data_IF_112863342151
#
_entry.id   IF_112863342151
#
_cell.length_a   1.000
_cell.length_b   1.000
_cell.length_c   1.000
_cell.angle_alpha   90.00
_cell.angle_beta   90.00
_cell.angle_gamma   90.00
#
_symmetry.space_group_name_H-M   'P 1'
#
loop_
_entity.id
_entity.type
_entity.pdbx_description
1 polymer ?
#
# COMPACT_ATOMS: atom_id res chain seq x y z
N UNK A 1 36.83 10.95 24.75
CA UNK A 1 35.76 12.46 23.60
C UNK A 1 35.89 11.72 22.50
N UNK A 2 36.58 11.94 21.85
CA UNK A 2 36.87 11.25 20.39
C UNK A 2 36.16 10.08 19.79
N UNK A 3 36.35 9.34 21.00
CA UNK A 3 35.59 7.64 20.29
C UNK A 3 34.26 7.77 20.69
N UNK A 4 33.64 8.20 21.62
CA UNK A 4 32.08 8.36 21.92
C UNK A 4 31.51 9.44 20.87
N UNK A 5 32.28 10.54 20.26
CA UNK A 5 31.66 10.87 19.34
C UNK A 5 31.44 9.89 17.51
N UNK A 6 32.82 9.46 17.37
CA UNK A 6 32.42 8.23 16.47
C UNK A 6 31.57 7.56 16.52
N UNK A 7 31.49 6.86 17.63
CA UNK A 7 30.24 6.06 17.79
C UNK A 7 28.88 6.30 17.64
N UNK A 8 28.48 7.49 18.55
CA UNK A 8 26.99 8.48 17.96
C UNK A 8 27.10 8.44 16.83
N UNK A 9 28.56 8.69 15.82
CA UNK A 9 28.01 9.40 14.40
C UNK A 9 27.71 7.68 13.88
N UNK A 10 28.21 6.16 13.73
CA UNK A 10 28.29 5.78 13.62
C UNK A 10 27.18 4.97 13.49
N UNK A 11 26.65 5.08 14.74
CA UNK A 11 25.25 4.51 15.25
C UNK A 11 24.10 5.62 14.59
N UNK A 12 24.03 6.64 14.97
CA UNK A 12 23.03 7.80 13.70
C UNK A 12 22.86 7.45 12.66
N UNK A 13 24.27 7.31 11.76
CA UNK A 13 24.39 6.50 10.23
C UNK A 13 23.73 5.36 9.78
N UNK A 14 23.62 4.20 10.82
CA UNK A 14 23.60 3.13 10.65
C UNK A 14 21.65 2.43 11.44
N UNK A 15 21.15 3.18 12.67
CA UNK A 15 20.25 3.43 13.27
C UNK A 15 18.90 3.19 12.19
N UNK A 16 18.73 4.28 10.97
CA UNK A 16 17.68 4.44 10.14
C UNK A 16 17.20 3.10 9.81
N UNK A 17 18.45 2.14 9.25
CA UNK A 17 17.70 0.84 8.50
C UNK A 17 17.14 -0.18 9.64
N UNK A 18 17.37 -0.15 11.20
CA UNK A 18 16.51 -0.60 12.21
C UNK A 18 15.38 0.59 12.22
N UNK A 19 15.00 1.52 12.09
CA UNK A 19 13.42 1.49 12.15
C UNK A 19 12.58 1.79 11.70
N UNK A 20 11.52 1.64 12.10
CA UNK A 20 10.48 1.04 11.48
C UNK A 20 9.37 2.59 11.17
N UNK A 21 8.83 2.68 9.90
CA UNK A 21 7.30 3.87 10.06
C UNK A 21 6.27 2.85 9.56
N UNK A 22 5.31 2.85 10.59
CA UNK A 22 3.88 2.63 10.48
C UNK A 22 2.96 3.63 9.75
N UNK A 23 2.20 3.29 9.15
CA UNK A 23 0.78 3.99 8.74
C UNK A 23 -0.06 3.39 8.28
N UNK A 24 -0.74 3.77 8.96
CA UNK A 24 -2.52 3.04 9.19
C UNK A 24 -3.74 4.56 8.33
N UNK A 25 -3.63 4.45 6.87
CA UNK A 25 -4.31 4.95 6.29
C UNK A 25 -5.82 4.39 6.57
N UNK A 26 -6.11 4.82 7.82
CA UNK A 26 -7.69 4.43 7.84
C UNK A 26 -8.50 5.05 6.73
N UNK A 27 -8.45 4.25 5.58
CA UNK A 27 -9.44 5.32 4.15
C UNK A 27 -10.59 5.55 5.20
N UNK A 28 -10.83 6.59 5.74
CA UNK A 28 -11.98 6.83 5.37
C UNK A 28 -12.95 7.38 4.05
N UNK A 29 -12.08 6.84 3.20
CA UNK A 29 -12.60 7.63 1.60
C UNK A 29 -13.38 6.00 0.90
N UNK A 30 -12.96 4.70 1.38
CA UNK A 30 -13.35 3.77 1.18
C UNK A 30 -14.00 2.35 2.31
N UNK A 31 -14.57 2.31 2.97
CA UNK A 31 -15.73 1.31 3.43
C UNK A 31 -16.04 0.61 2.03
N UNK A 32 -15.24 -0.26 1.11
CA UNK A 32 -15.32 -0.79 0.21
C UNK A 32 -15.12 -2.21 0.98
N UNK A 33 -16.60 -2.25 1.63
CA UNK A 33 -17.13 -3.93 2.26
C UNK A 33 -16.82 -4.61 0.58
N UNK A 34 -16.04 -5.12 0.26
CA UNK A 34 -15.93 -6.46 -0.67
C UNK A 34 -16.87 -7.50 -0.23
N UNK A 35 -18.09 -7.68 -0.19
CA UNK A 35 -19.07 -8.46 0.18
C UNK A 35 -18.87 -9.70 -0.28
N UNK A 36 -17.80 -10.71 0.78
CA UNK A 36 -17.68 -11.86 0.08
C UNK A 36 -18.75 -13.21 -0.04
N UNK A 37 -19.42 -13.56 -0.99
CA UNK A 37 -20.43 -14.17 -1.00
C UNK A 37 -20.13 -15.44 -0.85
N UNK A 38 -20.32 -16.09 0.33
CA UNK A 38 -19.93 -17.08 1.50
C UNK A 38 -20.65 -17.07 2.50
N UNK A 39 -21.97 -16.88 3.00
CA UNK A 39 -22.65 -18.13 3.72
C UNK A 39 -23.96 -17.75 3.63
N UNK A 40 -24.82 -18.74 3.04
CA UNK A 40 -26.10 -19.15 3.65
C UNK A 40 -26.18 -19.89 4.78
N UNK A 41 -26.89 -19.62 5.80
CA UNK A 41 -27.27 -19.91 6.98
C UNK A 41 -28.28 -19.67 7.11
N UNK A 42 -29.62 -20.14 8.12
CA UNK A 42 -30.87 -20.08 7.75
C UNK A 42 -30.67 -18.70 9.32
N UNK A 43 -32.00 -18.81 9.05
CA UNK A 43 -33.16 -17.21 10.04
C UNK A 43 -33.24 -17.40 11.51
N UNK A 44 -32.88 -17.13 12.40
CA UNK A 44 -33.64 -17.05 13.75
C UNK A 44 -34.02 -15.69 14.32
N UNK A 45 -34.89 -15.58 14.99
CA UNK A 45 -35.59 -14.20 14.97
C UNK A 45 -34.91 -13.40 16.04
N UNK A 46 -34.80 -12.16 15.35
CA UNK A 46 -34.84 -10.91 16.26
C UNK A 46 -35.53 -9.56 15.57
N UNK A 47 -36.40 -9.46 16.10
CA UNK A 47 -37.15 -8.16 15.78
C UNK A 47 -36.60 -6.32 14.81
N UNK A 48 -37.23 -5.76 14.34
CA UNK A 48 -36.91 -4.85 13.49
C UNK A 48 -36.83 -3.97 14.77
N UNK A 49 -35.63 -3.30 14.78
CA UNK A 49 -35.49 -2.08 15.22
C UNK A 49 -35.38 -0.76 14.09
N UNK A 50 -36.17 0.09 14.15
CA UNK A 50 -36.05 1.15 12.79
C UNK A 50 -34.99 1.83 13.51
N UNK A 51 -34.22 2.61 12.70
CA UNK A 51 -33.62 3.76 13.11
C UNK A 51 -31.82 3.32 13.17
N UNK A 52 -30.81 2.64 11.64
CA UNK A 52 -30.04 3.10 11.91
C UNK A 52 -30.08 4.02 10.45
N UNK A 53 -29.26 5.56 10.72
CA UNK A 53 -29.28 6.37 9.85
C UNK A 53 -28.44 5.55 8.52
N UNK A 54 -28.82 5.32 7.14
CA UNK A 54 -28.05 5.23 6.26
C UNK A 54 -27.05 5.51 5.99
N UNK A 55 -26.26 4.55 6.19
CA UNK A 55 -24.47 4.85 5.55
C UNK A 55 -24.78 5.73 4.30
N UNK A 56 -24.18 6.81 4.23
CA UNK A 56 -23.81 7.40 2.85
C UNK A 56 -22.86 6.14 1.78
N UNK A 57 -23.67 5.91 1.08
CA UNK A 57 -23.26 4.52 0.19
C UNK A 57 -21.86 5.28 -0.61
N UNK A 58 -20.67 4.36 0.43
CA UNK A 58 -19.38 5.05 -0.07
C UNK A 58 -18.94 4.80 -1.38
N UNK A 59 -18.13 5.89 -2.11
CA UNK A 59 -18.07 5.45 -3.54
C UNK A 59 -17.80 4.03 -4.09
N UNK A 60 -17.88 3.77 -5.25
CA UNK A 60 -17.86 2.46 -5.75
C UNK A 60 -16.69 2.44 -6.18
N UNK A 61 -15.43 1.63 -5.41
CA UNK A 61 -14.14 1.58 -6.05
C UNK A 61 -14.06 0.06 -6.74
N UNK A 62 -13.65 0.86 -8.45
CA UNK A 62 -13.26 -0.35 -9.47
C UNK A 62 -11.91 -1.27 -8.76
N UNK A 63 -11.86 -2.53 -8.89
CA UNK A 63 -10.97 -3.24 -8.30
C UNK A 63 -10.42 -3.15 -10.02
N UNK A 64 -9.27 -3.10 -10.15
CA UNK A 64 -8.41 -2.92 -11.10
C UNK A 64 -7.40 -4.09 -11.52
N UNK A 65 -6.51 -4.65 -10.34
CA UNK A 65 -6.25 -5.35 -10.13
C UNK A 65 -5.01 -5.64 -8.70
N UNK A 66 -4.51 -6.62 -8.56
CA UNK A 66 -4.05 -7.48 -7.09
C UNK A 66 -2.69 -7.87 -7.50
N UNK A 67 -1.97 -7.87 -6.26
CA UNK A 67 -0.90 -8.45 -6.66
C UNK A 67 -0.27 -8.66 -5.10
N UNK A 68 0.90 -9.09 -4.93
CA UNK A 68 1.38 -9.56 -3.05
C UNK A 68 3.21 -9.10 -3.58
N UNK A 69 3.94 -8.05 -2.69
CA UNK A 69 5.17 -7.51 -2.32
C UNK A 69 5.76 -9.02 -2.27
N UNK A 70 7.04 -9.05 -3.56
CA UNK A 70 7.70 -10.32 -3.08
C UNK A 70 8.89 -9.78 -2.50
N UNK A 71 10.00 -10.92 -1.98
CA UNK A 71 11.08 -10.52 -1.51
C UNK A 71 12.01 -11.26 -2.23
N UNK A 72 12.73 -9.96 -2.42
CA UNK A 72 13.93 -10.40 -3.92
C UNK A 72 14.96 -10.80 -3.74
N UNK A 73 15.58 -10.53 -2.36
CA UNK A 73 16.80 -11.16 -1.34
C UNK A 73 17.03 -10.82 -0.02
N UNK A 74 17.84 -11.11 0.82
CA UNK A 74 18.46 -10.95 1.57
C UNK A 74 17.86 -9.95 3.02
N UNK A 75 18.06 -8.71 1.99
CA UNK A 75 18.29 -7.31 2.06
C UNK A 75 16.98 -6.23 1.73
N UNK A 76 16.87 -7.14 0.76
CA UNK A 76 15.25 -6.27 0.28
C UNK A 76 13.93 -7.21 0.04
N UNK A 77 13.20 -7.16 1.48
CA UNK A 77 12.19 -8.00 1.95
C UNK A 77 11.31 -6.94 1.54
N UNK A 78 9.98 -7.40 1.35
CA UNK A 78 8.64 -6.52 1.16
C UNK A 78 7.51 -7.89 0.94
N UNK A 79 6.67 -7.84 1.62
CA UNK A 79 5.52 -8.77 2.45
C UNK A 79 3.85 -7.88 1.91
N UNK A 80 3.03 -8.62 1.56
CA UNK A 80 1.83 -7.73 1.90
C UNK A 80 0.81 -8.18 0.53
N UNK A 81 0.07 -7.56 0.56
CA UNK A 81 -1.08 -7.14 -0.53
C UNK A 81 -0.84 -5.57 -1.39
N UNK A 82 -0.79 -5.64 -2.46
CA UNK A 82 -0.82 -4.37 -2.73
C UNK A 82 -1.69 -4.26 -4.27
N UNK A 83 -2.69 -3.41 -4.26
CA UNK A 83 -3.99 -3.27 -5.13
C UNK A 83 -3.89 -1.95 -5.41
N UNK A 84 -4.11 -2.07 -6.94
CA UNK A 84 -4.56 -0.87 -7.51
C UNK A 84 -6.26 -0.83 -8.21
N UNK A 85 -6.68 -0.18 -8.15
CA UNK A 85 -8.36 0.36 -8.21
C UNK A 85 -8.23 2.10 -8.40
N UNK A 86 -9.76 2.01 -9.52
CA UNK A 86 -10.25 3.27 -9.80
C UNK A 86 -11.08 3.53 -8.67
N UNK A 87 -10.82 4.88 -8.18
CA UNK A 87 -12.45 5.75 -7.56
C UNK A 87 -12.54 7.45 -8.31
N UNK A 88 -13.88 7.56 -8.46
CA UNK A 88 -14.11 8.68 -9.05
C UNK A 88 -13.31 9.22 -10.22
N UNK A 89 -13.13 8.47 -10.77
CA UNK A 89 -12.48 8.45 -12.42
C UNK A 89 -10.43 8.31 -12.08
N UNK A 90 -10.00 8.44 -10.82
CA UNK A 90 -8.81 8.34 -10.54
C UNK A 90 -8.13 6.94 -10.23
N UNK A 91 -7.02 6.66 -10.47
CA UNK A 91 -6.41 4.95 -10.26
C UNK A 91 -5.62 5.70 -8.80
N UNK A 92 -5.31 4.58 -7.98
CA UNK A 92 -4.67 4.20 -6.97
C UNK A 92 -4.10 3.33 -6.74
N UNK A 93 -3.09 3.41 -6.64
CA UNK A 93 -2.08 2.19 -5.76
C UNK A 93 -2.42 1.98 -4.42
N UNK A 94 -2.21 0.76 -3.96
CA UNK A 94 -2.56 0.58 -2.16
C UNK A 94 -1.83 -0.34 -1.67
N UNK A 95 -1.13 -0.27 -1.27
CA UNK A 95 -0.24 -1.03 0.27
C UNK A 95 -1.27 -1.32 1.03
N UNK A 96 -1.85 -2.89 1.31
CA UNK A 96 -2.42 -3.34 2.11
C UNK A 96 -1.46 -4.19 3.59
N UNK A 97 -1.40 -3.23 4.55
CA UNK A 97 -0.92 -3.82 6.01
C UNK A 97 0.55 -4.70 5.03
N UNK A 98 1.30 -3.84 4.85
CA UNK A 98 2.68 -4.21 4.06
C UNK A 98 3.50 -4.49 5.37
N UNK A 99 4.79 -5.13 5.03
CA UNK A 99 5.92 -5.16 6.09
C UNK A 99 6.58 -5.21 4.75
N UNK A 100 7.61 -4.14 4.88
CA UNK A 100 8.67 -3.96 4.24
C UNK A 100 9.83 -3.44 4.65
N UNK A 101 11.42 -3.63 4.35
CA UNK A 101 12.59 -3.66 5.34
C UNK A 101 12.93 -2.34 4.99
N UNK A 102 13.26 -1.87 5.99
CA UNK A 102 13.95 -0.15 5.68
C UNK A 102 15.01 -0.18 5.08
N UNK A 103 15.20 0.60 4.32
CA UNK A 103 16.09 1.15 3.51
C UNK A 103 16.42 2.92 4.25
N UNK A 104 17.62 3.20 3.62
CA UNK A 104 18.12 5.10 3.53
C UNK A 104 17.14 5.80 2.76
N UNK A 105 16.72 5.43 1.65
CA UNK A 105 15.85 5.74 0.48
C UNK A 105 14.94 4.72 -0.01
N UNK A 106 14.19 4.58 0.07
CA UNK A 106 13.17 3.78 -0.26
C UNK A 106 12.20 4.43 -1.37
N UNK A 107 11.57 3.98 -2.57
CA UNK A 107 10.76 4.78 -3.48
C UNK A 107 9.85 3.49 -3.98
N UNK A 108 8.81 4.46 -4.31
CA UNK A 108 7.87 3.41 -5.36
C UNK A 108 7.71 3.99 -6.48
N UNK A 109 7.62 3.21 -7.59
CA UNK A 109 7.36 2.87 -9.19
C UNK A 109 6.13 1.79 -9.61
N UNK A 110 5.83 2.36 -10.21
CA UNK A 110 5.09 0.96 -11.37
C UNK A 110 6.36 0.53 -12.65
N UNK A 111 6.06 -0.35 -13.01
CA UNK A 111 7.13 -0.98 -13.89
C UNK A 111 6.24 -1.74 -15.05
N UNK A 112 6.75 -1.57 -16.06
CA UNK A 112 6.07 -2.44 -17.38
C UNK A 112 6.55 -3.72 -17.66
N UNK A 113 7.59 -3.87 -16.67
CA UNK A 113 8.20 -5.24 -16.59
C UNK A 113 8.34 -5.94 -15.92
N UNK A 114 8.61 -7.03 -14.97
CA UNK A 114 8.67 -7.93 -13.58
C UNK A 114 9.44 -7.66 -13.08
N UNK A 115 9.91 -6.92 -12.01
CA UNK A 115 10.67 -6.56 -10.83
C UNK A 115 12.10 -6.19 -11.85
N UNK A 116 12.95 -5.53 -11.35
CA UNK A 116 14.15 -4.84 -11.81
C UNK A 116 14.29 -3.15 -11.23
N UNK A 117 15.71 -3.04 -12.19
CA UNK A 117 15.99 -1.71 -11.27
C UNK A 117 15.23 -0.43 -11.74
N UNK A 118 14.64 0.95 -11.23
CA UNK A 118 13.75 2.11 -12.07
C UNK A 118 14.52 2.25 -12.92
N UNK A 119 13.92 2.10 -14.11
CA UNK A 119 13.84 2.67 -15.66
C UNK A 119 12.81 4.08 -15.83
N UNK A 120 13.46 5.07 -15.81
CA UNK A 120 12.98 6.48 -15.83
C UNK A 120 12.09 6.96 -17.26
N UNK A 121 12.26 5.78 -17.98
CA UNK A 121 11.90 6.58 -19.57
C UNK A 121 10.59 5.51 -19.49
N UNK A 122 10.51 4.11 -18.51
CA UNK A 122 9.68 3.23 -18.84
C UNK A 122 8.24 2.99 -17.56
N UNK A 123 9.43 3.11 -16.50
CA UNK A 123 9.03 3.60 -15.41
C UNK A 123 7.89 4.59 -14.70
N UNK A 124 7.05 4.30 -13.98
CA UNK A 124 6.28 5.67 -13.63
C UNK A 124 6.32 5.82 -12.20
N UNK A 125 7.18 6.83 -11.81
CA UNK A 125 7.52 7.48 -10.27
C UNK A 125 6.13 7.89 -9.44
N UNK A 126 5.79 6.98 -8.62
CA UNK A 126 4.88 7.75 -7.42
C UNK A 126 4.98 8.40 -6.28
N UNK A 127 6.84 8.08 -5.96
CA UNK A 127 6.92 8.81 -4.90
C UNK A 127 8.39 8.00 -3.91
N UNK A 128 8.41 8.10 -2.50
CA UNK A 128 8.97 8.18 -1.81
C UNK A 128 8.13 7.32 -0.84
N UNK A 129 8.48 5.75 -0.05
CA UNK A 129 8.09 5.48 0.63
C UNK A 129 7.10 6.05 1.58
N UNK A 130 6.05 5.93 1.72
CA UNK A 130 5.59 7.04 3.12
C UNK A 130 5.40 5.69 4.31
N UNK A 131 5.82 4.26 4.49
CA UNK A 131 5.55 3.64 5.25
C UNK A 131 6.39 2.45 5.33
N UNK A 132 7.15 1.80 6.43
CA UNK A 132 7.75 0.46 5.90
C UNK A 132 6.39 -0.61 6.41
N UNK A 133 5.44 -0.46 7.25
CA UNK A 133 4.46 -1.00 7.62
C UNK A 133 3.10 -0.29 7.69
N UNK A 134 1.95 -1.10 7.57
CA UNK A 134 0.61 -1.16 7.66
C UNK A 134 0.05 -0.74 6.72
N UNK A 135 -1.08 0.45 6.30
CA UNK A 135 -1.31 0.63 5.09
C UNK A 135 -1.81 1.74 4.32
N UNK A 136 -1.66 2.03 3.10
CA UNK A 136 -1.45 3.49 2.59
C UNK A 136 -1.27 3.33 0.96
N UNK A 137 -1.62 4.48 0.60
CA UNK A 137 -1.81 4.65 -0.96
C UNK A 137 -1.32 5.72 -1.49
N UNK A 138 -1.42 5.61 -3.13
CA UNK A 138 -0.79 6.62 -4.04
C UNK A 138 -1.40 6.68 -5.01
N UNK A 139 -1.50 7.99 -5.58
CA UNK A 139 -2.68 8.23 -6.69
C UNK A 139 -1.85 8.14 -7.88
N UNK A 140 -2.00 7.62 -8.63
CA UNK A 140 -1.51 7.71 -10.11
C UNK A 140 -1.98 9.15 -10.95
N UNK A 141 -0.92 9.60 -11.55
CA UNK A 141 -1.20 10.74 -12.26
C UNK A 141 -2.26 9.83 -13.43
N UNK A 142 -2.75 11.37 -13.69
CA UNK A 142 -4.02 11.36 -14.19
C UNK A 142 -4.00 11.10 -15.81
N UNK A 143 -4.60 10.35 -16.55
CA UNK A 143 -4.15 9.41 -18.33
C UNK A 143 -3.40 8.76 -18.26
N UNK A 144 -3.08 8.41 -17.06
CA UNK A 144 -1.62 6.95 -17.34
C UNK A 144 -2.32 5.55 -17.94
N UNK A 145 -2.44 5.32 -18.51
CA UNK A 145 -2.35 3.66 -19.04
C UNK A 145 -2.36 2.83 -18.02
N UNK A 146 -2.55 2.36 -16.70
CA UNK A 146 -2.50 1.45 -15.94
C UNK A 146 -2.40 0.51 -15.97
N UNK A 147 -2.57 -0.16 -17.00
CA UNK A 147 -2.90 -1.62 -17.68
C UNK A 147 -1.22 -1.99 -18.18
N UNK A 148 -0.62 -1.06 -18.75
CA UNK A 148 0.74 -1.15 -19.00
C UNK A 148 1.82 -1.55 -17.98
N UNK A 149 1.58 -1.45 -17.00
CA UNK A 149 2.13 -1.77 -15.94
C UNK A 149 2.01 -2.92 -15.36
N UNK A 150 3.00 -4.28 -14.84
CA UNK A 150 3.03 -5.29 -14.41
C UNK A 150 3.63 -5.58 -12.96
N UNK A 151 4.34 -4.62 -12.34
CA UNK A 151 4.71 -4.50 -11.13
C UNK A 151 4.87 -3.73 -10.48
N UNK A 152 4.97 -3.52 -9.63
CA UNK A 152 5.29 -2.05 -8.21
C UNK A 152 6.62 -2.83 -7.24
#
# INVERSE_FOLDING_TARGET
>A
MAVLAGAAFAWWTISPLFLTTTVSEQTREATVTIASPAARAAPTAGGPSPGAPASPAAPAATLLGRGELQRIDDLHKGSGPVVLFELEGKHFVRFEEVAIQNGPDLHVYLARGMGGAYDGEKDLYLGALKATNGTFAYEVPAGTSVADYKSV
#
